data_IF_155810794786
#
_entry.id   IF_155810794786
#
_cell.length_a   1.000
_cell.length_b   1.000
_cell.length_c   1.000
_cell.angle_alpha   90.00
_cell.angle_beta   90.00
_cell.angle_gamma   90.00
#
_symmetry.space_group_name_H-M   'P 1'
#
loop_
_entity.id
_entity.type
_entity.pdbx_description
1 polymer ?
#
# COMPACT_ATOMS: atom_id res chain seq x y z
N UNK A 1 52.94 -11.12 18.59
CA UNK A 1 52.43 -9.92 17.38
C UNK A 1 50.73 -10.46 17.64
N UNK A 2 49.81 -9.62 17.52
CA UNK A 2 49.15 -8.90 18.84
C UNK A 2 47.84 -9.40 18.17
N UNK A 3 47.61 -8.38 20.27
CA UNK A 3 45.62 -8.80 20.76
C UNK A 3 45.07 -8.23 19.86
N UNK A 4 44.47 -8.02 18.61
CA UNK A 4 43.88 -6.84 18.16
C UNK A 4 42.39 -7.97 18.16
N UNK A 5 42.34 -9.36 18.01
CA UNK A 5 41.41 -10.11 17.72
C UNK A 5 40.08 -9.86 18.86
N UNK A 6 40.34 -9.85 20.25
CA UNK A 6 39.05 -9.60 21.10
C UNK A 6 39.14 -8.15 21.15
N UNK A 7 39.38 -6.98 20.75
CA UNK A 7 39.45 -5.65 20.79
C UNK A 7 37.81 -5.25 19.46
N UNK A 8 38.30 -5.84 18.22
CA UNK A 8 37.14 -5.90 17.29
C UNK A 8 35.69 -6.44 17.91
N UNK A 9 35.70 -7.33 18.25
CA UNK A 9 34.44 -8.15 18.87
C UNK A 9 33.95 -7.33 20.12
N UNK A 10 34.79 -7.06 21.32
CA UNK A 10 33.94 -6.42 21.99
C UNK A 10 33.44 -4.54 21.43
N UNK A 11 34.05 -4.35 20.35
CA UNK A 11 33.63 -2.70 19.74
C UNK A 11 32.22 -3.43 19.00
N UNK A 12 31.73 -4.20 18.31
CA UNK A 12 30.92 -4.71 17.34
C UNK A 12 29.42 -5.12 17.74
N UNK A 13 29.90 -5.56 19.08
CA UNK A 13 28.94 -6.47 19.87
C UNK A 13 27.75 -5.39 20.68
N UNK A 14 28.27 -4.35 20.99
CA UNK A 14 27.30 -3.40 21.06
C UNK A 14 27.08 -2.33 19.84
N UNK A 15 27.36 -2.62 18.92
CA UNK A 15 26.96 -1.60 17.33
C UNK A 15 25.83 -2.84 17.14
N UNK A 16 25.86 -3.62 17.24
CA UNK A 16 25.16 -5.08 16.38
C UNK A 16 23.70 -4.78 17.13
N UNK A 17 23.99 -4.98 18.52
CA UNK A 17 22.76 -4.70 19.70
C UNK A 17 22.23 -3.53 19.43
N UNK A 18 22.91 -2.74 18.89
CA UNK A 18 21.71 -1.26 19.43
C UNK A 18 21.18 -1.27 17.97
N UNK A 19 21.15 -2.14 16.82
CA UNK A 19 20.03 -2.12 15.70
C UNK A 19 19.17 -2.94 16.00
N UNK A 20 18.84 -3.62 17.32
CA UNK A 20 17.54 -4.38 17.56
C UNK A 20 17.20 -3.31 17.72
N UNK A 21 16.63 -2.41 16.84
CA UNK A 21 15.11 -1.74 17.17
C UNK A 21 14.23 -2.39 16.80
N UNK A 22 13.61 -2.60 18.30
CA UNK A 22 12.59 -3.33 18.14
C UNK A 22 11.27 -2.54 17.93
N UNK A 23 11.71 -3.50 16.19
CA UNK A 23 10.35 -3.66 15.30
C UNK A 23 8.90 -3.72 16.13
N UNK A 24 8.27 -3.08 16.83
CA UNK A 24 7.00 -3.06 17.22
C UNK A 24 5.93 -3.95 16.33
N UNK A 25 5.47 -5.02 16.21
CA UNK A 25 4.90 -5.92 15.19
C UNK A 25 3.95 -4.66 14.77
N UNK A 26 2.95 -4.51 13.47
CA UNK A 26 2.45 -3.93 13.16
C UNK A 26 1.06 -4.08 13.67
N UNK A 27 0.76 -5.87 14.02
CA UNK A 27 -0.55 -6.79 14.25
C UNK A 27 0.12 -7.81 14.95
N UNK A 28 -0.49 -7.70 16.38
CA UNK A 28 0.32 -9.21 17.20
C UNK A 28 0.16 -10.50 16.06
N UNK A 29 0.42 -11.52 16.67
CA UNK A 29 0.24 -12.86 15.69
C UNK A 29 -0.98 -13.52 15.56
N UNK A 30 -1.68 -13.03 16.50
CA UNK A 30 -3.21 -13.45 16.58
C UNK A 30 -4.06 -13.13 15.57
N UNK A 31 -3.78 -11.51 15.72
CA UNK A 31 -4.22 -10.46 14.82
C UNK A 31 -4.15 -10.89 13.37
N UNK A 32 -3.08 -11.26 13.24
CA UNK A 32 -2.33 -11.44 11.57
C UNK A 32 -2.83 -12.77 11.15
N UNK A 33 -3.12 -13.90 11.67
CA UNK A 33 -3.44 -15.37 11.63
C UNK A 33 -5.03 -15.10 11.35
N UNK A 34 -6.15 -14.04 12.10
CA UNK A 34 -7.09 -13.95 12.22
C UNK A 34 -7.70 -13.26 10.71
N UNK A 35 -7.03 -11.62 10.33
CA UNK A 35 -7.03 -11.05 9.10
C UNK A 35 -6.66 -11.94 8.12
N UNK A 36 -5.75 -12.85 7.94
CA UNK A 36 -5.40 -13.48 6.52
C UNK A 36 -6.59 -14.64 6.77
N UNK A 37 -7.22 -15.34 7.25
CA UNK A 37 -7.82 -16.14 7.21
C UNK A 37 -9.59 -15.45 6.69
N UNK A 38 -9.56 -14.37 7.41
CA UNK A 38 -11.14 -13.23 6.67
C UNK A 38 -10.30 -13.15 5.36
N UNK A 39 -8.99 -12.96 5.09
CA UNK A 39 -8.81 -12.05 3.59
C UNK A 39 -8.68 -13.27 2.53
N UNK A 40 -8.42 -13.99 3.04
CA UNK A 40 -8.12 -15.15 1.98
C UNK A 40 -9.73 -16.16 1.51
N UNK A 41 -10.47 -15.84 2.38
CA UNK A 41 -11.83 -16.27 2.45
C UNK A 41 -12.50 -15.26 1.04
N UNK A 42 -12.35 -13.90 1.48
CA UNK A 42 -12.75 -12.90 0.50
C UNK A 42 -12.22 -13.02 -0.49
N UNK A 43 -10.47 -13.08 -0.80
CA UNK A 43 -9.93 -12.85 -1.96
C UNK A 43 -10.28 -14.11 -2.84
N UNK A 44 -10.34 -15.31 -2.13
CA UNK A 44 -10.62 -16.42 -2.95
C UNK A 44 -12.32 -16.62 -3.47
N UNK A 45 -13.20 -16.16 -2.79
CA UNK A 45 -14.47 -15.80 -3.17
C UNK A 45 -15.01 -14.90 -4.30
N UNK A 46 -14.26 -13.70 -3.86
CA UNK A 46 -14.73 -12.18 -4.45
C UNK A 46 -13.43 -12.21 -5.79
N UNK A 47 -12.46 -12.52 -5.78
CA UNK A 47 -11.30 -12.20 -6.65
C UNK A 47 -11.01 -11.01 -6.44
N UNK A 48 -9.58 -11.00 -7.53
CA UNK A 48 -8.77 -9.62 -7.15
C UNK A 48 -9.22 -8.61 -7.62
N UNK A 49 -9.37 -8.55 -8.89
CA UNK A 49 -10.21 -7.43 -9.92
C UNK A 49 -11.74 -7.08 -9.16
N UNK A 50 -12.58 -7.84 -8.53
CA UNK A 50 -13.34 -7.16 -8.36
C UNK A 50 -13.09 -6.67 -7.03
N UNK A 51 -12.75 -7.14 -6.09
CA UNK A 51 -12.01 -6.07 -4.83
C UNK A 51 -11.43 -4.42 -5.66
N UNK A 52 -11.02 -4.90 -6.13
CA UNK A 52 -10.42 -3.76 -6.72
C UNK A 52 -11.35 -2.81 -7.28
N UNK A 53 -12.16 -3.22 -8.29
CA UNK A 53 -12.75 -2.34 -8.86
C UNK A 53 -14.22 -2.09 -8.31
N UNK A 54 -14.42 -2.70 -6.83
CA UNK A 54 -15.33 -2.37 -6.01
C UNK A 54 -14.63 -1.06 -5.59
N UNK A 55 -13.68 -1.27 -4.87
CA UNK A 55 -12.67 0.14 -4.10
C UNK A 55 -12.66 1.36 -4.79
N UNK A 56 -12.38 1.29 -6.15
CA UNK A 56 -11.59 1.87 -7.66
C UNK A 56 -12.84 2.63 -7.88
N UNK A 57 -14.18 2.29 -7.75
CA UNK A 57 -15.75 2.98 -7.87
C UNK A 57 -15.98 3.96 -6.78
N UNK A 58 -15.85 2.77 -5.41
CA UNK A 58 -15.92 3.82 -4.29
C UNK A 58 -14.84 5.32 -4.39
N UNK A 59 -13.56 5.30 -4.77
CA UNK A 59 -12.95 6.11 -4.94
C UNK A 59 -12.96 7.15 -5.89
N UNK A 60 -13.31 7.04 -7.12
CA UNK A 60 -13.74 7.64 -8.23
C UNK A 60 -14.99 8.08 -8.40
N UNK A 61 -16.29 8.13 -7.18
CA UNK A 61 -17.48 8.55 -7.32
C UNK A 61 -17.89 8.87 -5.65
N UNK A 62 -17.13 9.36 -4.68
CA UNK A 62 -16.77 9.32 -3.65
C UNK A 62 -16.69 11.25 -3.38
N UNK A 63 -15.82 11.87 -4.87
CA UNK A 63 -16.12 13.29 -4.56
C UNK A 63 -16.53 13.93 -6.30
N UNK A 64 -16.93 14.87 -5.98
CA UNK A 64 -16.99 15.29 -7.51
C UNK A 64 -15.80 15.72 -8.19
N UNK A 65 -14.41 16.17 -7.29
CA UNK A 65 -13.37 16.60 -7.78
C UNK A 65 -12.34 15.57 -8.20
N UNK A 66 -12.49 14.55 -6.70
CA UNK A 66 -11.34 13.36 -7.90
C UNK A 66 -12.34 12.98 -8.47
N UNK A 67 -13.67 12.27 -8.78
CA UNK A 67 -14.26 11.94 -9.66
C UNK A 67 -13.82 12.87 -11.30
N UNK A 68 -13.50 13.98 -11.43
CA UNK A 68 -13.16 15.10 -12.04
C UNK A 68 -12.31 14.75 -12.78
N UNK A 69 -11.01 14.38 -12.22
CA UNK A 69 -9.21 14.28 -12.00
C UNK A 69 -9.46 13.06 -12.53
N UNK A 70 -9.78 12.09 -12.12
CA UNK A 70 -9.59 10.62 -12.60
C UNK A 70 -10.58 10.67 -14.13
N UNK A 71 -11.63 10.80 -14.24
CA UNK A 71 -12.27 10.27 -15.22
C UNK A 71 -11.35 11.76 -16.77
N UNK A 72 -10.95 12.50 -16.32
CA UNK A 72 -9.90 13.22 -17.32
C UNK A 72 -8.72 12.56 -17.73
N UNK A 73 -7.97 11.99 -16.47
CA UNK A 73 -7.38 10.95 -17.12
C UNK A 73 -7.66 9.57 -17.64
N UNK A 74 -8.37 9.40 -17.63
CA UNK A 74 -9.08 8.06 -18.19
C UNK A 74 -9.68 8.20 -19.36
N UNK A 75 -9.99 9.50 -19.71
CA UNK A 75 -10.60 10.08 -21.57
C UNK A 75 -9.07 10.51 -21.74
N UNK A 76 -8.55 11.04 -21.59
CA UNK A 76 -6.79 11.06 -22.14
C UNK A 76 -5.87 9.58 -22.93
N UNK A 77 -6.18 8.44 -21.86
CA UNK A 77 -5.59 7.38 -22.84
C UNK A 77 -6.37 6.90 -23.99
N UNK A 78 -6.08 5.98 -24.63
CA UNK A 78 -5.96 5.72 -25.73
C UNK A 78 -7.14 4.05 -25.72
N UNK A 79 -7.06 3.98 -24.14
CA UNK A 79 -8.19 2.94 -23.90
C UNK A 79 -8.66 3.31 -22.35
N UNK A 80 -9.86 4.03 -22.64
CA UNK A 80 -10.14 4.47 -20.87
C UNK A 80 -10.38 3.16 -19.95
N UNK A 81 -11.34 2.19 -20.66
CA UNK A 81 -12.05 1.00 -19.99
C UNK A 81 -10.69 -0.15 -19.20
N UNK A 82 -9.33 0.37 -20.12
CA UNK A 82 -7.86 -0.08 -19.42
C UNK A 82 -7.55 0.48 -18.58
N UNK A 83 -7.79 1.39 -18.32
CA UNK A 83 -7.09 2.19 -16.94
C UNK A 83 -7.33 2.12 -15.70
N UNK A 84 -8.63 1.92 -15.72
CA UNK A 84 -9.43 1.80 -14.75
C UNK A 84 -9.71 0.13 -14.10
N UNK A 85 -9.39 -0.87 -15.06
CA UNK A 85 -9.44 -2.39 -14.87
C UNK A 85 -7.88 -2.22 -14.37
N UNK A 86 -7.01 -1.86 -15.23
CA UNK A 86 -5.71 -1.98 -14.12
C UNK A 86 -5.43 -1.29 -13.12
N UNK A 87 -5.62 -0.39 -12.74
CA UNK A 87 -5.86 0.04 -11.48
C UNK A 87 -6.58 -0.46 -10.29
N UNK A 88 -7.94 -0.97 -10.55
CA UNK A 88 -8.86 -2.10 -10.18
C UNK A 88 -8.22 -3.20 -9.99
N UNK A 89 -6.92 -3.66 -10.68
CA UNK A 89 -6.28 -4.88 -10.31
C UNK A 89 -5.04 -4.88 -9.85
N UNK A 90 -4.53 -3.67 -9.76
CA UNK A 90 -3.60 -3.12 -8.74
C UNK A 90 -3.79 -3.00 -7.34
N UNK A 91 -4.92 -2.41 -7.09
CA UNK A 91 -5.35 -2.19 -5.96
C UNK A 91 -5.52 -3.58 -5.33
N UNK A 92 -6.54 -4.35 -5.64
CA UNK A 92 -6.76 -5.63 -5.37
C UNK A 92 -5.24 -6.75 -4.86
N UNK A 93 -4.00 -6.40 -5.71
CA UNK A 93 -2.87 -7.46 -5.80
C UNK A 93 -2.42 -7.16 -4.32
N UNK A 94 -2.63 -5.03 -4.47
CA UNK A 94 -1.47 -4.45 -3.60
C UNK A 94 -1.77 -4.82 -2.52
N UNK A 95 -3.39 -4.85 -2.09
CA UNK A 95 -4.21 -5.27 -0.91
C UNK A 95 -3.67 -6.80 -0.45
N UNK A 96 -3.53 -7.55 -1.21
CA UNK A 96 -2.94 -9.20 -1.47
C UNK A 96 -1.78 -9.16 -0.90
N UNK A 97 -0.37 -8.08 -1.49
CA UNK A 97 0.64 -8.07 -1.08
C UNK A 97 0.89 -7.65 0.49
N UNK A 98 0.01 -6.92 0.82
CA UNK A 98 -0.18 -6.47 1.87
C UNK A 98 -0.22 -7.45 3.00
N UNK A 99 -1.45 -8.21 2.97
CA UNK A 99 -1.98 -9.17 4.00
C UNK A 99 -0.99 -10.27 3.86
N UNK A 100 -0.16 -10.79 2.88
CA UNK A 100 0.84 -11.83 2.95
C UNK A 100 1.87 -11.11 3.90
N UNK A 101 2.42 -9.86 3.65
CA UNK A 101 3.48 -10.04 4.52
C UNK A 101 3.39 -8.80 6.04
N UNK A 102 2.34 -9.04 6.91
CA UNK A 102 2.29 -8.84 8.11
C UNK A 102 2.97 -8.47 8.68
N UNK A 103 3.73 -9.56 8.84
CA UNK A 103 5.23 -9.84 9.93
C UNK A 103 6.35 -8.77 9.01
N UNK A 104 6.16 -8.75 8.13
CA UNK A 104 7.69 -7.57 7.76
C UNK A 104 6.87 -6.50 7.11
N UNK A 105 6.70 -4.97 7.92
CA UNK A 105 6.08 -3.92 7.91
C UNK A 105 7.08 -2.82 6.83
N UNK A 106 8.42 -3.48 6.63
CA UNK A 106 9.11 -2.36 6.03
C UNK A 106 9.42 -2.63 4.29
N UNK A 107 9.44 -4.30 4.33
CA UNK A 107 8.70 -4.78 2.66
C UNK A 107 7.29 -3.86 2.35
N UNK A 108 6.18 -3.86 2.96
CA UNK A 108 4.80 -3.36 2.61
C UNK A 108 5.21 -1.69 2.57
N UNK A 109 5.97 -1.00 3.59
CA UNK A 109 6.34 0.02 3.48
C UNK A 109 6.88 0.64 2.23
N UNK A 110 8.13 -0.34 1.26
CA UNK A 110 8.58 0.06 0.29
C UNK A 110 7.16 0.43 -0.55
N UNK A 111 6.79 -0.61 -1.00
CA UNK A 111 5.62 -0.52 -2.01
C UNK A 111 4.99 0.11 -1.80
N UNK A 112 3.86 0.54 -0.74
CA UNK A 112 3.08 1.59 -0.33
C UNK A 112 3.75 3.00 -0.78
N UNK A 113 4.83 3.68 -0.51
CA UNK A 113 5.97 4.60 -0.77
C UNK A 113 6.11 4.71 -2.28
N UNK A 114 6.59 3.66 -3.04
CA UNK A 114 6.65 3.65 -4.38
C UNK A 114 5.29 4.00 -4.91
N UNK A 115 4.40 3.35 -4.57
CA UNK A 115 2.99 3.62 -5.08
C UNK A 115 3.06 5.60 -4.80
N UNK A 116 2.97 5.98 -4.02
CA UNK A 116 2.41 6.82 -3.49
C UNK A 116 3.06 7.87 -4.03
N UNK A 117 5.32 7.46 -4.33
CA UNK A 117 5.75 8.43 -4.92
C UNK A 117 5.06 8.25 -7.15
N UNK A 118 5.29 7.43 -7.28
CA UNK A 118 4.21 7.05 -8.41
C UNK A 118 2.98 8.53 -9.06
N UNK A 119 2.16 8.43 -7.84
CA UNK A 119 0.77 9.00 -8.02
C UNK A 119 1.15 10.60 -7.64
N UNK A 120 2.00 10.74 -7.03
CA UNK A 120 3.02 12.28 -6.99
C UNK A 120 3.15 12.75 -8.41
N UNK A 121 3.55 12.49 -9.46
CA UNK A 121 3.35 13.11 -10.60
C UNK A 121 2.04 13.60 -10.65
N UNK A 122 1.07 13.23 -10.52
CA UNK A 122 -0.14 13.90 -11.34
C UNK A 122 -0.74 14.86 -10.09
N UNK A 123 0.34 15.56 -9.41
CA UNK A 123 0.22 16.77 -9.18
C UNK A 123 0.18 18.22 -9.71
N UNK A 124 0.98 17.47 -11.08
CA UNK A 124 0.66 18.67 -12.13
C UNK A 124 -1.21 18.76 -12.41
N UNK A 125 -1.74 17.51 -12.56
CA UNK A 125 -3.23 17.80 -13.18
C UNK A 125 -4.15 17.93 -12.12
N UNK A 126 -3.64 18.30 -10.43
CA UNK A 126 -3.94 18.32 -9.54
C UNK A 126 -4.34 17.74 -8.35
N UNK A 127 -3.90 16.24 -8.51
CA UNK A 127 -3.96 15.39 -7.56
C UNK A 127 -3.39 15.80 -6.53
N UNK A 128 -4.18 15.81 -4.98
CA UNK A 128 -3.27 16.05 -4.29
C UNK A 128 -3.28 14.83 -2.66
N UNK A 129 -2.71 14.88 -1.50
CA UNK A 129 -2.47 14.08 -0.57
C UNK A 129 -3.65 13.78 -0.41
N UNK A 130 -5.28 14.22 -0.10
CA UNK A 130 -6.33 14.01 0.17
C UNK A 130 -7.21 12.78 -0.53
N UNK A 131 -6.25 12.91 -1.61
CA UNK A 131 -6.52 11.21 -2.57
C UNK A 131 -6.84 9.82 -1.46
N UNK A 132 -5.79 9.85 -0.49
CA UNK A 132 -5.18 9.02 0.38
C UNK A 132 -6.01 8.97 1.75
N UNK A 133 -6.95 10.31 2.10
CA UNK A 133 -8.01 10.01 2.86
C UNK A 133 -9.51 9.19 2.13
N UNK A 134 -9.84 9.96 0.85
CA UNK A 134 -10.23 9.15 0.41
C UNK A 134 -10.58 7.74 -0.03
N UNK A 135 -9.01 7.10 -0.50
CA UNK A 135 -9.17 6.04 -0.27
C UNK A 135 -9.10 5.08 1.02
N UNK A 136 -8.68 6.08 2.28
CA UNK A 136 -8.64 4.82 3.19
C UNK A 136 -10.30 4.71 3.93
N UNK A 137 -10.85 5.73 3.81
CA UNK A 137 -12.32 5.83 3.94
C UNK A 137 -13.24 4.91 3.14
N UNK A 138 -12.36 4.43 1.66
CA UNK A 138 -13.49 3.92 0.40
C UNK A 138 -12.91 2.47 1.29
N UNK A 139 -11.63 2.20 1.78
CA UNK A 139 -11.11 0.96 2.37
C UNK A 139 -11.92 0.62 3.92
N UNK A 140 -12.04 1.68 4.30
CA UNK A 140 -12.58 1.49 6.09
C UNK A 140 -14.24 1.08 5.67
N UNK A 141 -14.88 1.16 4.53
CA UNK A 141 -16.63 1.23 4.16
C UNK A 141 -16.59 -0.20 3.32
N UNK A 142 -15.19 -0.74 2.81
CA UNK A 142 -15.45 -1.84 2.04
C UNK A 142 -15.11 -2.94 3.04
N UNK A 143 -14.17 -2.99 3.93
CA UNK A 143 -14.10 -3.84 4.66
C UNK A 143 -15.05 -3.90 5.85
N UNK A 144 -15.98 -3.04 6.36
CA UNK A 144 -16.97 -3.07 7.36
C UNK A 144 -18.10 -4.14 6.80
N UNK A 145 -18.39 -4.08 5.23
CA UNK A 145 -19.45 -4.62 4.24
C UNK A 145 -18.87 -6.16 4.15
N UNK A 146 -17.64 -6.27 3.65
CA UNK A 146 -16.97 -7.74 4.17
C UNK A 146 -17.06 -8.44 5.19
N UNK A 147 -17.26 -7.77 6.31
CA UNK A 147 -17.54 -8.05 7.74
C UNK A 147 -18.49 -9.57 7.94
N UNK A 148 -17.80 -10.63 8.43
CA UNK A 148 -18.32 -11.65 9.31
C UNK A 148 -19.62 -11.31 10.38
N UNK A 149 -20.65 -12.48 10.11
CA UNK A 149 -21.38 -12.50 10.94
C UNK A 149 -21.13 -13.32 12.27
N UNK A 150 -19.78 -13.28 12.47
CA UNK A 150 -19.15 -14.02 13.61
C UNK A 150 -19.29 -13.13 14.91
N UNK A 151 -18.35 -14.04 15.98
CA UNK A 151 -18.15 -13.24 17.31
C UNK A 151 -16.64 -12.36 17.24
N UNK A 152 -16.17 -12.73 16.30
CA UNK A 152 -14.87 -11.85 16.54
C UNK A 152 -14.94 -10.96 15.14
N UNK A 153 -15.72 -10.43 14.71
CA UNK A 153 -16.11 -8.86 13.96
C UNK A 153 -14.81 -7.95 14.49
N UNK A 154 -15.60 -7.68 15.67
CA UNK A 154 -14.66 -6.07 16.28
C UNK A 154 -13.43 -6.77 16.41
N UNK A 155 -12.75 -7.73 16.49
CA UNK A 155 -11.09 -7.90 16.75
C UNK A 155 -10.69 -7.92 14.56
N UNK A 156 -11.67 -8.24 13.70
CA UNK A 156 -11.26 -8.09 12.44
C UNK A 156 -11.23 -6.70 12.22
N UNK A 157 -11.82 -5.57 12.44
CA UNK A 157 -12.34 -4.07 12.44
C UNK A 157 -11.26 -3.80 12.89
N UNK A 158 -11.02 -4.13 14.10
CA UNK A 158 -9.62 -3.79 14.55
C UNK A 158 -8.28 -3.99 14.06
N UNK A 159 -8.00 -4.98 13.69
CA UNK A 159 -7.21 -5.11 12.56
C UNK A 159 -7.35 -4.57 11.37
N UNK A 160 -8.15 -4.62 10.92
CA UNK A 160 -8.54 -3.37 9.47
C UNK A 160 -7.96 -2.37 9.55
N UNK A 161 -8.77 -1.55 10.70
CA UNK A 161 -8.26 0.17 10.96
C UNK A 161 -6.67 0.35 11.33
N UNK A 162 -6.05 -0.73 11.78
CA UNK A 162 -4.63 -0.42 11.51
C UNK A 162 -3.88 -0.57 10.47
N UNK A 163 -3.90 -1.60 9.44
CA UNK A 163 -3.47 -2.11 8.78
C UNK A 163 -3.99 -0.41 7.37
N UNK A 164 -5.34 -0.05 7.42
CA UNK A 164 -5.87 1.17 6.77
C UNK A 164 -5.13 2.09 7.15
N UNK A 165 -4.53 2.38 8.63
CA UNK A 165 -4.03 3.48 9.01
C UNK A 165 -2.47 3.51 8.42
N UNK A 166 -2.12 2.48 8.32
CA UNK A 166 -0.88 2.07 8.15
C UNK A 166 -0.34 2.25 6.60
N UNK A 167 -1.40 1.56 5.82
CA UNK A 167 -1.01 1.40 4.41
C UNK A 167 -1.31 3.53 3.91
N UNK A 168 -2.37 3.77 4.56
CA UNK A 168 -3.01 5.63 3.97
C UNK A 168 -1.16 6.38 4.65
N UNK A 169 -0.92 6.06 5.92
CA UNK A 169 0.39 6.76 6.49
C UNK A 169 1.46 6.33 5.51
N UNK A 170 1.87 5.33 4.73
CA UNK A 170 2.98 4.97 3.76
C UNK A 170 2.82 5.45 2.37
N UNK A 171 1.61 5.59 2.33
CA UNK A 171 1.07 6.12 0.24
C UNK A 171 0.87 7.51 0.67
N UNK A 172 0.74 8.52 1.45
CA UNK A 172 1.20 10.22 1.68
C UNK A 172 2.51 10.38 2.00
N UNK A 173 3.35 9.56 2.41
CA UNK A 173 4.37 9.77 3.06
C UNK A 173 5.00 9.62 1.71
N UNK A 174 5.27 8.30 0.65
CA UNK A 174 6.06 8.12 -0.48
C UNK A 174 5.43 9.11 -1.53
N UNK A 175 4.01 10.13 -1.60
CA UNK A 175 3.14 10.64 -2.52
C UNK A 175 4.22 12.41 -1.81
N UNK A 176 4.51 12.36 -0.68
CA UNK A 176 5.35 13.90 -0.24
C UNK A 176 6.34 14.02 -0.31
N UNK A 177 7.12 12.56 -0.63
CA UNK A 177 8.61 12.51 -0.98
C UNK A 177 8.88 12.69 -2.12
N UNK A 178 7.95 12.34 -3.43
CA UNK A 178 7.71 12.11 -4.70
C UNK A 178 7.24 14.00 -4.81
N UNK A 179 6.86 14.34 -4.11
CA UNK A 179 6.39 15.66 -4.77
C UNK A 179 7.50 16.35 -4.87
N UNK A 180 8.12 16.47 -3.33
CA UNK A 180 9.47 17.12 -2.98
C UNK A 180 10.59 17.03 -4.14
N UNK A 181 10.37 15.78 -4.69
CA UNK A 181 11.40 15.71 -5.91
C UNK A 181 11.28 16.09 -6.85
N UNK A 182 10.23 16.16 -7.51
CA UNK A 182 9.23 16.85 -8.44
C UNK A 182 10.26 18.68 -8.44
N UNK A 183 9.48 19.21 -7.36
CA UNK A 183 9.37 20.69 -7.11
C UNK A 183 11.21 20.99 -6.96
N UNK A 184 11.83 19.99 -6.15
CA UNK A 184 13.43 20.25 -6.56
C UNK A 184 13.95 19.89 -7.73
N UNK A 185 13.52 19.61 -8.68
CA UNK A 185 14.19 18.91 -10.30
C UNK A 185 14.80 18.08 -10.38
N UNK A 186 14.49 17.17 -9.20
CA UNK A 186 15.37 15.95 -9.20
C UNK A 186 14.61 14.90 -9.98
N UNK A 187 15.38 14.36 -10.84
CA UNK A 187 15.25 13.42 -11.36
C UNK A 187 14.28 11.71 -10.98
N UNK A 188 13.12 11.59 -11.07
CA UNK A 188 12.67 10.49 -9.84
C UNK A 188 13.38 8.96 -10.78
N UNK A 189 13.65 8.23 -9.63
CA UNK A 189 14.13 6.85 -10.34
C UNK A 189 12.75 6.09 -10.96
N UNK A 190 13.08 5.83 -12.29
CA UNK A 190 12.88 5.16 -13.30
C UNK A 190 10.98 4.35 -12.52
N UNK A 191 10.06 5.10 -12.65
CA UNK A 191 9.11 4.58 -12.19
C UNK A 191 7.78 4.97 -13.07
N UNK A 192 7.72 4.34 -14.25
CA UNK A 192 6.56 4.10 -15.25
C UNK A 192 6.49 2.96 -16.40
N UNK A 193 7.63 2.51 -16.35
CA UNK A 193 7.90 1.23 -17.80
C UNK A 193 8.57 -0.16 -17.26
N UNK A 194 9.28 0.17 -15.75
CA UNK A 194 9.59 -1.45 -15.16
C UNK A 194 8.61 -1.70 -13.86
N UNK A 195 7.79 -0.61 -13.16
CA UNK A 195 6.63 -1.25 -12.27
C UNK A 195 5.61 -2.34 -13.05
N UNK A 196 5.32 -1.81 -14.79
CA UNK A 196 4.62 -2.87 -15.43
C UNK A 196 5.24 -3.95 -15.63
N UNK A 197 6.56 -3.91 -15.73
CA UNK A 197 7.55 -5.31 -16.48
C UNK A 197 7.81 -6.03 -15.47
N UNK A 198 7.24 -5.50 -14.44
CA UNK A 198 8.02 -6.29 -13.34
C UNK A 198 7.00 -7.23 -12.81
N UNK A 199 5.68 -6.65 -12.61
CA UNK A 199 3.92 -7.40 -12.80
C UNK A 199 4.07 -8.15 -13.81
N UNK A 200 4.66 -8.50 -14.68
CA UNK A 200 3.97 -9.05 -15.87
C UNK A 200 4.90 -10.42 -15.89
N UNK A 201 6.35 -10.69 -14.97
CA UNK A 201 7.27 -11.68 -14.90
C UNK A 201 6.61 -12.51 -13.67
N UNK A 202 5.77 -12.10 -12.83
CA UNK A 202 5.61 -13.01 -11.61
C UNK A 202 4.25 -13.07 -11.44
N UNK A 203 3.75 -13.47 -12.73
CA UNK A 203 2.03 -13.92 -13.31
C UNK A 203 1.96 -15.22 -13.96
N UNK A 204 2.91 -16.05 -14.68
CA UNK A 204 2.81 -17.36 -14.79
C UNK A 204 2.71 -18.80 -13.64
#
# INVERSE_FOLDING_TARGET
MPRWNNQADQILTPYLSIRKIEYQPLLSAAQIKLIRNHWNGLYITIGPTAIGNYLFNRIAFKNPQSRKMLLSLLVDHLSPGYLSKRHARAIGVTLNFVMKNLELPENISLILKMVGHCHAKLATVGLDSSIWNVFAEALLECSLEWGEKSRRVDEVRKAWAIIIAFITEKLKAGFNDGRKNLQAGSCPPVCFSNSIRAFRSTGQ
#
